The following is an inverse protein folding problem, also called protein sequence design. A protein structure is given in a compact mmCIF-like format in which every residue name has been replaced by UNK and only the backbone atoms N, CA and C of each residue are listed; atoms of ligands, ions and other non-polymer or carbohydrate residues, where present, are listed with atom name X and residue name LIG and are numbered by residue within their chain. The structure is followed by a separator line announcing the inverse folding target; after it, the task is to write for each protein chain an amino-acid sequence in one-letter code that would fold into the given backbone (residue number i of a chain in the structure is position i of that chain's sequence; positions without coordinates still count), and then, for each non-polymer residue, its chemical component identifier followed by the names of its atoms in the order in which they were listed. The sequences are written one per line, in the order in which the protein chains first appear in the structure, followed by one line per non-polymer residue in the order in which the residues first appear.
data_IF_807185305659
#
_entry.id   IF_807185305659
#
_cell.length_a   1.000
_cell.length_b   1.000
_cell.length_c   1.000
_cell.angle_alpha   90.00
_cell.angle_beta   90.00
_cell.angle_gamma   90.00
#
_symmetry.space_group_name_H-M   'P 1'
#
loop_
_entity.id
_entity.type
_entity.pdbx_description
1 polymer ?
#
# COMPACT_ATOMS: atom_id res chain seq x y z
N UNK A 1 -1.44 30.02 33.86
CA UNK A 1 -1.98 29.38 32.70
C UNK A 1 -3.38 28.25 33.20
N UNK A 2 -4.44 28.53 33.14
CA UNK A 2 -5.94 28.06 33.60
C UNK A 2 -5.96 27.02 32.62
N UNK A 3 -6.14 25.68 32.87
CA UNK A 3 -7.10 24.79 32.21
C UNK A 3 -8.59 25.57 31.47
N UNK A 4 -8.82 25.65 30.31
CA UNK A 4 -9.46 25.76 29.37
C UNK A 4 -10.77 25.06 30.26
N UNK A 5 -11.98 25.72 31.15
CA UNK A 5 -13.42 24.52 31.78
C UNK A 5 -13.93 23.87 30.95
N UNK A 6 -14.27 23.14 31.62
CA UNK A 6 -14.65 21.35 30.54
C UNK A 6 -15.97 22.35 30.66
N UNK A 7 -15.96 22.03 28.98
CA UNK A 7 -17.14 22.45 28.60
C UNK A 7 -18.26 21.31 28.88
N UNK A 8 -19.62 21.30 29.28
CA UNK A 8 -20.14 20.58 29.39
C UNK A 8 -20.34 19.47 28.61
N UNK A 9 -20.30 18.24 28.91
CA UNK A 9 -19.91 16.92 27.06
C UNK A 9 -21.96 17.47 26.60
N UNK A 10 -21.65 17.90 25.51
CA UNK A 10 -23.08 18.20 25.22
C UNK A 10 -22.81 16.92 24.64
N UNK A 11 -24.44 16.15 24.96
CA UNK A 11 -24.49 15.06 24.14
C UNK A 11 -24.99 14.97 22.77
N UNK A 12 -23.94 14.72 22.28
CA UNK A 12 -23.72 14.24 20.58
C UNK A 12 -25.07 13.81 20.08
N UNK A 13 -26.13 14.29 19.23
CA UNK A 13 -27.21 13.51 19.23
C UNK A 13 -26.39 12.34 18.46
N UNK A 14 -27.50 11.26 18.41
CA UNK A 14 -27.08 9.76 18.15
C UNK A 14 -27.16 10.01 16.27
N UNK A 15 -27.64 10.99 15.81
CA UNK A 15 -28.05 11.14 14.24
C UNK A 15 -27.09 11.88 13.90
N UNK A 16 -26.08 12.63 14.60
CA UNK A 16 -24.61 13.11 14.43
C UNK A 16 -23.31 12.22 14.33
N UNK A 17 -23.79 11.05 15.45
CA UNK A 17 -22.74 10.18 15.35
C UNK A 17 -22.91 8.81 14.12
N UNK A 18 -24.10 8.61 13.31
CA UNK A 18 -24.51 8.20 12.78
C UNK A 18 -23.74 8.69 11.02
N UNK A 19 -24.15 9.83 10.91
CA UNK A 19 -23.84 10.94 9.88
C UNK A 19 -22.10 10.49 9.73
N UNK A 20 -21.26 11.16 10.40
CA UNK A 20 -20.19 11.32 10.80
C UNK A 20 -20.06 9.86 10.37
N UNK A 21 -20.34 8.44 10.63
CA UNK A 21 -19.82 6.96 10.03
C UNK A 21 -19.64 7.06 8.91
N UNK A 22 -21.28 7.26 8.54
CA UNK A 22 -21.48 7.10 7.00
C UNK A 22 -20.69 8.32 6.24
N UNK A 23 -19.97 9.00 6.91
CA UNK A 23 -19.21 10.02 5.71
C UNK A 23 -17.47 9.71 6.25
N UNK A 24 -17.03 8.82 7.35
CA UNK A 24 -15.82 8.36 7.48
C UNK A 24 -16.18 7.21 6.41
N UNK A 25 -16.96 6.23 6.52
CA UNK A 25 -17.30 4.83 5.38
C UNK A 25 -17.15 5.74 4.24
N UNK A 26 -17.76 6.31 3.71
CA UNK A 26 -17.64 6.72 2.64
C UNK A 26 -15.90 7.28 2.07
N UNK A 27 -15.26 7.77 3.05
CA UNK A 27 -14.06 8.37 2.68
C UNK A 27 -13.02 6.90 3.02
N UNK A 28 -13.25 6.10 3.79
CA UNK A 28 -12.78 4.99 3.64
C UNK A 28 -13.20 3.96 2.48
N UNK A 29 -14.09 3.91 1.65
CA UNK A 29 -14.70 3.23 0.54
C UNK A 29 -14.03 3.82 -0.64
N UNK A 30 -13.72 5.61 -0.68
CA UNK A 30 -12.82 5.67 -1.97
C UNK A 30 -11.49 5.77 -1.90
N UNK A 31 -11.08 5.59 -0.86
CA UNK A 31 -9.40 5.02 -0.45
C UNK A 31 -9.43 3.72 -1.04
N UNK A 32 -9.84 2.56 -0.78
CA UNK A 32 -10.00 1.17 -1.72
C UNK A 32 -9.97 1.48 -3.15
N UNK A 33 -11.12 2.12 -3.60
CA UNK A 33 -11.50 2.49 -4.77
C UNK A 33 -10.18 3.06 -5.43
N UNK A 34 -9.66 4.18 -4.84
CA UNK A 34 -8.23 5.07 -5.51
C UNK A 34 -7.03 4.02 -5.45
N UNK A 35 -6.90 3.08 -4.62
CA UNK A 35 -5.89 1.53 -4.78
C UNK A 35 -6.41 0.84 -5.76
N UNK A 36 -7.03 0.56 -5.78
CA UNK A 36 -7.45 -0.60 -6.95
C UNK A 36 -7.31 0.06 -8.30
N UNK A 37 -7.60 1.61 -8.49
CA UNK A 37 -6.89 2.20 -9.23
C UNK A 37 -5.24 2.24 -9.64
N UNK A 38 -5.04 2.65 -8.57
CA UNK A 38 -3.42 2.62 -9.03
C UNK A 38 -3.04 0.84 -9.30
N UNK A 39 -3.16 0.03 -8.99
CA UNK A 39 -3.04 -1.25 -9.51
C UNK A 39 -3.01 -1.32 -10.88
N UNK A 40 -4.43 -1.12 -11.35
CA UNK A 40 -4.52 -0.76 -12.72
C UNK A 40 -3.53 -0.35 -13.09
N UNK A 41 -3.00 1.03 -12.74
CA UNK A 41 -2.09 1.58 -13.41
C UNK A 41 -0.80 1.51 -13.28
N UNK A 42 -0.23 0.64 -12.36
CA UNK A 42 1.06 -0.10 -12.39
C UNK A 42 0.87 -1.20 -13.64
N UNK A 43 -0.11 -1.93 -13.47
CA UNK A 43 -0.25 -3.30 -14.84
C UNK A 43 -0.09 -2.55 -15.72
N UNK A 44 -0.78 -1.48 -15.95
CA UNK A 44 -0.86 -0.42 -17.31
C UNK A 44 0.80 -0.27 -17.64
N UNK A 45 1.31 0.51 -16.59
CA UNK A 45 2.47 1.02 -16.85
C UNK A 45 3.50 -0.56 -17.55
N UNK A 46 3.50 -1.50 -16.75
CA UNK A 46 4.22 -2.34 -16.98
C UNK A 46 3.84 -3.29 -18.06
N UNK A 47 2.67 -3.30 -18.49
CA UNK A 47 2.02 -3.81 -19.74
C UNK A 47 2.55 -2.77 -20.92
N UNK A 48 3.10 -1.70 -20.37
CA UNK A 48 3.36 -0.17 -21.73
C UNK A 48 4.95 -0.62 -21.57
N UNK A 49 5.26 -0.59 -20.69
CA UNK A 49 7.23 -1.20 -20.55
C UNK A 49 7.57 -2.04 -21.45
N UNK A 50 6.29 -3.67 -21.64
CA UNK A 50 6.72 -4.72 -21.76
C UNK A 50 5.89 -4.45 -23.56
N UNK A 51 5.72 -3.11 -23.94
CA UNK A 51 5.22 -3.25 -25.20
C UNK A 51 6.51 -2.86 -26.41
N UNK A 52 6.62 -3.40 -27.33
CA UNK A 52 7.33 -3.31 -27.99
C UNK A 52 7.91 -2.29 -29.05
N UNK A 53 7.14 -1.40 -29.35
CA UNK A 53 6.97 0.28 -29.70
C UNK A 53 8.00 0.82 -28.83
N UNK A 54 7.25 0.51 -27.74
CA UNK A 54 8.28 1.68 -26.73
C UNK A 54 9.00 1.19 -25.88
N UNK A 55 9.56 -0.04 -25.86
CA UNK A 55 10.29 -0.61 -25.27
C UNK A 55 11.70 -0.24 -26.81
N UNK A 56 11.35 -0.14 -27.91
CA UNK A 56 11.91 0.66 -29.21
C UNK A 56 12.09 2.09 -28.58
N UNK A 57 10.96 2.40 -28.22
CA UNK A 57 11.01 4.17 -28.31
C UNK A 57 11.95 4.30 -27.13
N UNK A 58 12.39 3.59 -26.04
CA UNK A 58 13.45 3.20 -25.00
C UNK A 58 14.27 2.80 -25.65
N UNK A 59 14.88 2.80 -26.93
CA UNK A 59 15.97 2.77 -27.33
C UNK A 59 16.56 4.10 -27.00
N UNK A 60 17.34 4.18 -25.76
CA UNK A 60 18.21 3.53 -25.04
C UNK A 60 19.24 3.71 -26.75
N UNK A 61 19.26 5.28 -26.74
CA UNK A 61 20.29 5.89 -27.81
C UNK A 61 21.40 5.11 -28.26
N UNK A 62 21.66 4.22 -29.05
CA UNK A 62 22.85 3.67 -29.79
C UNK A 62 23.70 4.49 -29.53
N UNK A 63 23.66 5.78 -29.73
CA UNK A 63 24.60 6.94 -29.39
C UNK A 63 25.26 7.63 -28.48
N UNK A 64 24.33 7.18 -27.33
CA UNK A 64 25.08 7.23 -26.24
C UNK A 64 26.47 6.25 -25.67
N UNK A 65 27.44 6.71 -25.95
CA UNK A 65 28.75 5.93 -25.40
C UNK A 65 28.55 5.09 -23.58
N UNK A 66 27.75 5.09 -22.95
CA UNK A 66 26.95 4.47 -21.91
C UNK A 66 26.08 3.35 -21.98
N UNK A 67 25.77 2.73 -21.20
CA UNK A 67 25.09 1.65 -21.04
C UNK A 67 23.22 2.14 -20.31
N UNK A 68 23.00 2.66 -21.00
CA UNK A 68 21.62 3.22 -20.34
C UNK A 68 20.61 2.28 -19.98
N UNK A 69 20.94 0.54 -20.41
CA UNK A 69 20.14 -0.51 -19.96
C UNK A 69 20.40 -0.78 -18.35
N UNK A 70 21.51 -0.63 -17.73
CA UNK A 70 21.87 -0.76 -15.92
C UNK A 70 21.26 0.37 -14.93
N UNK A 71 21.25 1.48 -15.86
CA UNK A 71 20.99 2.20 -14.67
C UNK A 71 19.16 2.43 -15.03
N UNK A 72 18.86 1.93 -16.11
CA UNK A 72 17.04 2.07 -16.66
C UNK A 72 16.82 0.88 -15.70
N UNK A 73 17.34 -0.07 -15.35
CA UNK A 73 17.07 -1.41 -14.08
C UNK A 73 16.83 -0.21 -12.55
N UNK A 74 17.96 0.04 -12.61
CA UNK A 74 17.85 0.93 -11.57
C UNK A 74 16.72 1.97 -10.70
N UNK A 75 16.65 2.70 -12.05
CA UNK A 75 15.83 4.09 -11.98
C UNK A 75 14.35 3.39 -11.81
N UNK A 76 14.47 2.06 -12.43
CA UNK A 76 12.78 1.66 -12.47
C UNK A 76 12.60 1.03 -11.34
N UNK A 77 13.49 0.12 -10.44
CA UNK A 77 13.40 -0.76 -9.33
C UNK A 77 13.16 0.83 -8.35
N UNK A 78 13.54 2.14 -8.53
CA UNK A 78 13.11 3.43 -7.32
C UNK A 78 12.14 3.42 -7.59
N UNK A 79 11.41 3.39 -8.72
CA UNK A 79 9.91 3.76 -8.55
C UNK A 79 8.92 3.07 -8.33
N UNK A 80 9.08 1.70 -8.43
CA UNK A 80 8.43 0.47 -8.06
C UNK A 80 8.71 0.50 -6.75
N UNK A 81 9.48 0.62 -5.94
CA UNK A 81 9.85 1.17 -4.68
C UNK A 81 9.13 2.18 -3.80
N UNK A 82 9.30 3.23 -4.86
CA UNK A 82 8.41 4.16 -3.75
C UNK A 82 6.94 4.48 -3.85
N UNK A 83 7.08 3.59 -5.30
CA UNK A 83 4.99 3.77 -5.23
C UNK A 83 4.93 2.36 -4.21
N UNK A 84 5.44 1.15 -4.32
CA UNK A 84 4.75 0.43 -3.17
C UNK A 84 5.08 1.24 -1.67
N UNK A 85 6.05 2.23 -1.36
CA UNK A 85 5.94 3.11 0.14
C UNK A 85 4.94 3.72 -0.04
N UNK A 86 4.42 4.19 -1.04
CA UNK A 86 3.40 5.40 -1.28
C UNK A 86 2.00 4.24 -1.25
N UNK A 87 1.92 3.10 -1.47
CA UNK A 87 0.73 2.25 -1.07
C UNK A 87 0.73 1.59 0.18
N UNK A 88 1.86 1.47 1.40
CA UNK A 88 1.95 1.65 2.73
C UNK A 88 1.51 2.60 3.33
N UNK A 89 1.61 3.88 2.43
CA UNK A 89 2.02 5.29 3.47
C UNK A 89 -0.19 5.36 3.54
N UNK A 90 -0.33 5.17 2.00
CA UNK A 90 -1.96 5.20 1.98
C UNK A 90 -2.67 4.42 3.07
N UNK A 91 -2.37 2.70 3.55
CA UNK A 91 -2.69 1.66 3.99
C UNK A 91 -2.72 2.52 5.56
N UNK A 92 -1.27 3.26 6.13
CA UNK A 92 -1.23 3.77 7.21
C UNK A 92 -2.29 4.87 7.81
N UNK A 93 -2.95 5.75 6.51
CA UNK A 93 -3.69 6.77 6.67
C UNK A 93 -5.04 5.83 7.10
N UNK A 94 -5.57 4.69 5.64
CA UNK A 94 -6.91 4.54 6.08
C UNK A 94 -6.90 3.71 7.61
N UNK A 95 -6.08 3.10 8.14
CA UNK A 95 -5.70 2.70 9.39
C UNK A 95 -6.45 3.46 10.62
N UNK A 96 -6.08 4.96 10.02
CA UNK A 96 -5.97 5.92 11.10
C UNK A 96 -7.90 6.21 10.98
N UNK A 97 -8.35 6.26 10.08
CA UNK A 97 -9.69 5.99 9.90
C UNK A 97 -10.53 5.26 10.31
N UNK A 98 -9.82 4.29 10.35
CA UNK A 98 -10.98 2.76 10.56
C UNK A 98 -10.60 2.46 12.24
N UNK A 99 -9.66 3.17 12.90
CA UNK A 99 -9.84 3.52 14.00
C UNK A 99 -10.70 4.70 14.74
N UNK A 100 -10.72 5.48 14.16
CA UNK A 100 -12.11 6.18 14.48
C UNK A 100 -13.39 5.87 14.30
N UNK A 101 -13.70 5.25 12.91
CA UNK A 101 -15.00 4.27 12.76
C UNK A 101 -14.92 3.43 14.01
N UNK A 102 -14.37 2.80 14.34
CA UNK A 102 -14.48 1.82 15.45
C UNK A 102 -14.80 2.46 16.58
N UNK A 103 -14.70 3.42 16.97
CA UNK A 103 -15.10 4.21 17.84
C UNK A 103 -16.55 4.93 17.72
N UNK A 104 -16.90 5.14 16.84
CA UNK A 104 -18.12 5.65 15.97
C UNK A 104 -19.34 4.94 16.37
N UNK A 105 -18.84 3.12 15.76
CA UNK A 105 -19.32 1.77 15.91
C UNK A 105 -19.35 1.42 17.41
N UNK A 106 -18.87 1.66 18.41
CA UNK A 106 -18.95 1.46 19.96
C UNK A 106 -20.00 2.22 20.32
N UNK A 107 -20.54 3.52 20.06
CA UNK A 107 -21.42 4.79 20.43
C UNK A 107 -22.76 3.93 19.83
N UNK A 108 -22.61 3.28 18.60
CA UNK A 108 -24.19 3.44 17.92
C UNK A 108 -24.64 1.62 18.12
N UNK A 109 -23.50 1.31 18.51
CA UNK A 109 -23.37 -0.26 19.03
C UNK A 109 -24.46 -0.53 20.57
N UNK A 110 -23.96 0.45 21.12
CA UNK A 110 -24.61 0.36 22.81
C UNK A 110 -25.49 1.73 22.67
N UNK A 111 -26.32 2.23 21.75
CA UNK A 111 -27.28 3.10 21.26
C UNK A 111 -28.48 2.02 21.34
N UNK A 112 -27.86 1.03 20.00
CA UNK A 112 -29.03 -0.07 19.60
C UNK A 112 -30.07 -0.88 20.90
N UNK A 113 -29.31 -1.17 21.96
CA UNK A 113 -29.64 -2.04 22.57
C UNK A 113 -29.69 -4.16 22.39
N UNK A 114 -29.19 -4.08 20.71
CA UNK A 114 -28.99 -5.38 20.68
C UNK A 114 -27.98 -5.83 21.09
N UNK A 115 -28.31 -7.32 21.52
CA UNK A 115 -27.40 -8.49 21.23
C UNK A 115 -26.34 -8.86 20.21
N UNK A 116 -26.48 -8.45 19.01
CA UNK A 116 -25.82 -8.33 17.80
C UNK A 116 -25.36 -7.16 17.40
N UNK A 117 -23.87 -7.20 16.88
CA UNK A 117 -22.88 -5.71 16.58
C UNK A 117 -23.74 -5.72 15.55
N UNK A 118 -24.64 -4.64 15.16
CA UNK A 118 -25.05 -4.11 13.87
C UNK A 118 -23.91 -3.12 13.23
N UNK A 119 -22.91 -2.80 13.84
CA UNK A 119 -21.85 -2.36 13.16
C UNK A 119 -20.97 -2.65 13.83
N UNK A 120 -20.30 -3.26 12.41
CA UNK A 120 -18.89 -4.40 12.81
C UNK A 120 -17.97 -4.39 11.43
N UNK A 121 -18.03 -2.90 10.42
CA UNK A 121 -17.24 -3.37 9.85
C UNK A 121 -15.41 -2.67 10.14
N UNK A 122 -15.50 -1.74 11.45
CA UNK A 122 -14.50 -1.46 11.58
C UNK A 122 -13.54 -2.35 12.88
N UNK A 123 -14.77 -3.02 13.65
CA UNK A 123 -14.40 -3.82 15.00
C UNK A 123 -14.07 -5.44 14.20
N UNK A 124 -14.75 -5.92 12.70
CA UNK A 124 -14.57 -7.05 12.39
C UNK A 124 -13.13 -6.98 11.03
N UNK A 125 -12.54 -5.98 11.09
CA UNK A 125 -11.88 -6.34 9.98
C UNK A 125 -10.50 -6.22 10.33
N UNK A 126 -9.45 -5.81 11.35
CA UNK A 126 -8.31 -6.78 12.16
C UNK A 126 -8.52 -8.08 11.82
N UNK A 127 -9.84 -8.82 12.26
CA UNK A 127 -9.76 -10.58 12.41
C UNK A 127 -10.00 -10.89 10.86
N UNK A 128 -10.49 -10.07 9.87
CA UNK A 128 -10.86 -10.85 8.48
C UNK A 128 -9.72 -10.16 7.64
N UNK A 129 -8.57 -9.47 8.27
CA UNK A 129 -7.80 -8.67 7.37
C UNK A 129 -6.28 -9.89 7.88
N UNK A 130 -6.26 -9.85 8.97
CA UNK A 130 -5.40 -11.48 9.51
C UNK A 130 -5.49 -12.71 8.80
N UNK A 131 -6.83 -13.19 8.40
CA UNK A 131 -7.28 -14.50 8.16
C UNK A 131 -7.04 -14.71 6.81
N UNK A 132 -7.45 -13.55 6.16
CA UNK A 132 -7.53 -13.91 4.73
C UNK A 132 -6.78 -12.62 3.61
N UNK A 133 -6.70 -11.21 3.90
CA UNK A 133 -5.88 -10.87 2.75
C UNK A 133 -4.47 -10.57 3.43
N UNK A 134 -4.05 -10.42 4.55
CA UNK A 134 -2.90 -10.94 4.75
C UNK A 134 -2.09 -11.64 4.42
N UNK A 135 -2.31 -12.84 4.06
CA UNK A 135 -1.64 -14.14 3.27
C UNK A 135 -1.18 -13.98 2.12
N UNK A 136 -2.65 -13.26 1.26
CA UNK A 136 -3.32 -13.19 -0.07
C UNK A 136 -1.78 -12.23 -0.34
N UNK A 137 -2.03 -10.79 0.54
CA UNK A 137 -1.35 -9.63 -0.07
C UNK A 137 0.59 -10.48 0.31
N UNK A 138 0.47 -10.99 1.53
CA UNK A 138 2.26 -11.71 1.33
C UNK A 138 2.70 -12.72 0.07
N UNK A 139 1.81 -13.05 -0.45
CA UNK A 139 1.95 -14.62 -1.42
C UNK A 139 2.10 -13.05 -2.83
N UNK A 140 1.14 -12.46 -2.75
CA UNK A 140 1.28 -11.36 -3.88
C UNK A 140 2.80 -10.55 -3.87
N UNK A 141 2.74 -10.32 -2.67
CA UNK A 141 4.26 -9.59 -2.43
C UNK A 141 5.54 -10.56 -3.35
N UNK A 142 5.58 -11.95 -2.54
CA UNK A 142 6.77 -12.62 -2.59
C UNK A 142 6.79 -12.74 -4.25
N UNK A 143 5.73 -13.00 -4.80
CA UNK A 143 5.83 -13.16 -6.53
C UNK A 143 6.60 -11.80 -7.06
N UNK A 144 6.08 -10.78 -6.82
CA UNK A 144 6.13 -9.26 -7.27
C UNK A 144 8.03 -9.12 -7.32
N UNK A 145 7.88 -9.08 -5.41
CA UNK A 145 9.69 -9.22 -5.51
C UNK A 145 10.67 -10.22 -5.93
N UNK A 146 9.76 -11.68 -6.42
CA UNK A 146 10.65 -12.38 -7.05
C UNK A 146 10.81 -11.87 -8.66
N UNK A 147 9.89 -11.44 -9.65
CA UNK A 147 9.58 -10.70 -10.69
C UNK A 147 10.62 -9.71 -10.79
N UNK A 148 10.59 -8.85 -9.36
CA UNK A 148 11.24 -7.51 -9.37
C UNK A 148 13.09 -7.87 -9.26
N UNK A 149 13.20 -8.68 -8.88
CA UNK A 149 14.76 -9.15 -8.24
C UNK A 149 15.12 -9.68 -9.56
N UNK A 150 14.55 -11.36 -10.12
CA UNK A 150 14.98 -11.98 -10.97
C UNK A 150 15.00 -11.82 -12.05
N UNK A 151 14.01 -10.84 -12.95
CA UNK A 151 13.76 -10.55 -14.50
C UNK A 151 14.97 -9.93 -14.74
N UNK A 152 15.10 -8.43 -14.16
CA UNK A 152 16.40 -7.59 -14.35
C UNK A 152 17.40 -8.40 -14.02
N UNK A 153 17.97 -9.20 -12.87
CA UNK A 153 19.27 -9.77 -13.09
C UNK A 153 19.83 -11.23 -14.67
N UNK A 154 18.63 -11.28 -14.85
CA UNK A 154 18.80 -12.28 -15.98
C UNK A 154 18.66 -11.83 -16.98
N UNK A 155 18.56 -10.23 -17.22
CA UNK A 155 18.36 -9.85 -18.57
C UNK A 155 19.93 -9.03 -18.51
N UNK A 156 20.54 -8.09 -17.38
CA UNK A 156 21.73 -7.92 -16.84
C UNK A 156 22.91 -8.87 -16.85
N UNK A 157 22.70 -10.25 -16.69
CA UNK A 157 23.17 -11.36 -16.95
C UNK A 157 23.68 -11.63 -18.29
N UNK A 158 22.75 -11.60 -19.59
CA UNK A 158 22.48 -12.28 -20.49
C UNK A 158 23.21 -11.39 -21.48
N UNK A 159 23.13 -10.16 -21.19
CA UNK A 159 23.38 -9.04 -22.23
C UNK A 159 24.88 -8.30 -21.76
N UNK A 160 25.54 -9.22 -20.93
CA UNK A 160 27.40 -9.37 -20.51
C UNK A 160 27.16 -7.92 -19.75
N UNK A 161 26.21 -7.67 -18.82
CA UNK A 161 26.44 -6.18 -17.52
C UNK A 161 26.56 -7.05 -15.91
N UNK A 162 27.48 -8.40 -16.33
CA UNK A 162 26.88 -9.01 -15.09
C UNK A 162 27.94 -7.94 -13.36
N UNK A 163 28.91 -7.22 -14.14
CA UNK A 163 29.70 -6.26 -12.96
C UNK A 163 28.10 -5.16 -12.22
N UNK A 164 27.16 -5.34 -13.14
CA UNK A 164 25.93 -4.49 -12.95
C UNK A 164 25.32 -5.08 -11.52
N UNK A 165 25.05 -6.40 -11.70
CA UNK A 165 24.23 -7.22 -10.55
C UNK A 165 25.02 -6.81 -9.50
N UNK A 166 26.22 -6.35 -8.75
CA UNK A 166 26.93 -6.57 -7.52
C UNK A 166 26.40 -4.85 -7.01
N UNK A 167 25.47 -4.22 -7.86
CA UNK A 167 25.06 -2.61 -8.24
C UNK A 167 23.38 -3.06 -7.44
N UNK A 168 23.02 -3.51 -8.57
CA UNK A 168 21.57 -4.17 -8.46
C UNK A 168 20.81 -5.29 -7.66
N UNK A 169 21.68 -6.12 -7.01
CA UNK A 169 20.70 -7.09 -6.10
C UNK A 169 21.23 -6.62 -4.82
N UNK A 170 21.90 -6.03 -4.02
CA UNK A 170 22.37 -5.06 -3.17
C UNK A 170 21.61 -3.94 -2.93
N UNK A 171 21.16 -3.65 -3.90
CA UNK A 171 20.32 -2.29 -3.99
C UNK A 171 19.07 -2.72 -3.62
N UNK A 172 18.68 -4.02 -4.26
CA UNK A 172 17.27 -4.29 -4.76
C UNK A 172 17.07 -5.16 -3.38
N UNK A 173 17.65 -6.19 -2.83
CA UNK A 173 17.74 -6.50 -1.54
C UNK A 173 17.29 -5.37 -0.40
N UNK A 174 18.52 -4.70 -0.48
CA UNK A 174 17.67 -3.46 0.76
C UNK A 174 16.67 -2.67 0.88
N UNK A 175 16.28 -2.15 -0.38
CA UNK A 175 14.74 -1.69 -0.60
C UNK A 175 13.58 -2.74 -0.62
N UNK A 176 13.96 -4.04 -1.22
CA UNK A 176 12.31 -4.77 -0.77
C UNK A 176 12.41 -5.15 0.52
N UNK A 177 13.62 -4.97 1.23
CA UNK A 177 13.65 -5.54 2.85
C UNK A 177 13.41 -4.33 3.91
N UNK A 178 13.64 -3.27 3.36
CA UNK A 178 13.04 -2.62 3.93
C UNK A 178 11.31 -2.30 4.03
N UNK A 179 10.50 -2.55 2.74
CA UNK A 179 9.51 -2.21 2.28
C UNK A 179 8.88 -3.61 3.19
N UNK A 180 9.51 -4.86 3.24
CA UNK A 180 8.83 -5.92 3.96
C UNK A 180 8.82 -5.62 5.17
N UNK A 181 9.64 -5.35 5.58
CA UNK A 181 9.54 -4.78 7.44
C UNK A 181 8.85 -3.90 7.70
N UNK A 182 8.69 -2.82 6.07
CA UNK A 182 7.27 -1.83 7.14
C UNK A 182 6.06 -2.15 6.76
N UNK A 183 5.81 -2.94 5.63
CA UNK A 183 4.49 -4.03 5.54
C UNK A 183 4.23 -4.73 6.37
N UNK A 184 5.33 -5.52 7.11
CA UNK A 184 4.95 -6.61 8.50
C UNK A 184 4.61 -5.64 9.66
N UNK A 185 5.17 -3.89 9.72
CA UNK A 185 4.70 -3.79 10.74
C UNK A 185 3.59 -2.78 10.85
N UNK A 186 2.83 -2.67 9.61
CA UNK A 186 1.45 -2.11 9.28
C UNK A 186 0.43 -3.61 9.25
N UNK A 187 0.78 -4.83 9.00
CA UNK A 187 -0.11 -5.85 9.29
C UNK A 187 -0.22 -5.82 10.85
N UNK A 188 0.79 -5.98 11.45
CA UNK A 188 1.42 -6.01 12.79
C UNK A 188 0.72 -4.89 13.86
N UNK A 189 0.17 -4.04 13.07
CA UNK A 189 -0.11 -2.77 13.99
C UNK A 189 -1.83 -2.64 14.32
N UNK A 190 -2.65 -3.63 13.76
CA UNK A 190 -3.83 -3.92 13.85
C UNK A 190 -3.92 -5.02 14.77
N UNK A 191 -3.23 -5.72 15.39
CA UNK A 191 -3.14 -6.42 16.29
C UNK A 191 -3.28 -6.05 17.94
N UNK A 192 -3.24 -5.21 18.15
CA UNK A 192 -2.90 -4.58 19.33
C UNK A 192 -4.05 -2.74 19.49
#
# INVERSE_FOLDING_TARGET
MTRPQDDPAQDIPLSRVYEEYVRLNGVCNDYIHRSLGDIRLFGSIGALLAWDPLARLFELDAELQQPVTPVGFLVLLLVIVLVMFFDLFKQSIFFFHLIRMRELEDVLNRASGERVELFHLAGGWPAWFRRYHAPVAQCFWGVFYLLVVVFPAIILFLQDYASWLFAYLPTAFILLALHAHCANRVVNSLGR
#
